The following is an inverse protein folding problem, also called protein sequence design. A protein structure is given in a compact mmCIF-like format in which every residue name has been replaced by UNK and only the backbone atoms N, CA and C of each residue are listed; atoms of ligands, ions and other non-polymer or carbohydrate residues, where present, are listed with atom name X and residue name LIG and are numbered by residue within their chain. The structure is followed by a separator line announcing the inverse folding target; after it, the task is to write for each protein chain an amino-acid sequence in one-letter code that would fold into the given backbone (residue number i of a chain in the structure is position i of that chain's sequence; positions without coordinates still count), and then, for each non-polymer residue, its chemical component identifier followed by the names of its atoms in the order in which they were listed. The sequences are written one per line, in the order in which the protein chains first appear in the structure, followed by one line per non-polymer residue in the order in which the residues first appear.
data_IF_339982981846
#
_entry.id   IF_339982981846
#
_cell.length_a   1.000
_cell.length_b   1.000
_cell.length_c   1.000
_cell.angle_alpha   90.00
_cell.angle_beta   90.00
_cell.angle_gamma   90.00
#
_symmetry.space_group_name_H-M   'P 1'
#
loop_
_entity.id
_entity.type
_entity.pdbx_description
1 polymer ?
#
# COMPACT_ATOMS: atom_id res chain seq x y z
N UNK A 1 23.91 -67.41 -37.83
CA UNK A 1 22.62 -66.44 -37.45
C UNK A 1 22.96 -65.17 -37.12
N UNK A 2 22.03 -64.40 -37.55
CA UNK A 2 22.37 -62.47 -36.76
C UNK A 2 22.86 -62.96 -35.58
N UNK A 3 23.08 -61.39 -34.47
CA UNK A 3 22.78 -59.81 -35.48
C UNK A 3 24.16 -58.88 -34.23
N UNK A 4 24.28 -58.21 -35.47
CA UNK A 4 25.53 -56.59 -34.55
C UNK A 4 24.03 -55.73 -34.20
N UNK A 5 24.48 -55.07 -32.63
CA UNK A 5 23.96 -53.33 -32.43
C UNK A 5 23.61 -53.35 -31.28
N UNK A 6 24.37 -52.39 -30.61
CA UNK A 6 24.78 -51.19 -30.42
C UNK A 6 23.84 -50.04 -29.52
N UNK A 7 23.80 -49.33 -28.74
CA UNK A 7 23.35 -48.20 -27.85
C UNK A 7 22.47 -48.87 -26.74
N UNK A 8 22.65 -47.61 -25.58
CA UNK A 8 22.63 -46.37 -25.52
C UNK A 8 23.17 -46.26 -23.94
N UNK A 9 23.70 -45.28 -24.07
CA UNK A 9 23.90 -44.25 -22.76
C UNK A 9 22.75 -44.02 -21.90
N UNK A 10 22.66 -44.39 -21.15
CA UNK A 10 21.31 -43.53 -20.42
C UNK A 10 22.12 -42.44 -19.68
N UNK A 11 22.00 -41.02 -20.09
CA UNK A 11 21.86 -39.35 -18.88
C UNK A 11 21.52 -39.90 -18.01
N UNK A 12 22.28 -39.65 -16.62
CA UNK A 12 22.50 -39.73 -15.42
C UNK A 12 21.80 -37.71 -15.49
N UNK A 13 20.63 -37.25 -15.97
CA UNK A 13 20.46 -36.50 -16.33
C UNK A 13 19.83 -35.85 -14.82
N UNK A 14 21.52 -35.43 -14.55
CA UNK A 14 21.17 -34.02 -13.11
C UNK A 14 20.29 -33.17 -13.28
N UNK A 15 18.70 -33.08 -12.89
CA UNK A 15 17.68 -32.40 -12.32
C UNK A 15 18.69 -31.09 -11.69
N UNK A 16 18.08 -30.16 -13.05
CA UNK A 16 18.69 -28.72 -12.11
C UNK A 16 17.99 -28.71 -11.27
N UNK A 17 18.51 -28.71 -10.11
CA UNK A 17 17.66 -27.85 -8.60
C UNK A 17 17.81 -26.87 -9.21
N UNK A 18 16.34 -26.11 -10.03
CA UNK A 18 15.84 -25.30 -10.08
C UNK A 18 15.37 -24.52 -8.97
N UNK A 19 16.20 -24.15 -8.83
CA UNK A 19 15.55 -22.98 -7.30
C UNK A 19 14.79 -22.26 -7.66
N UNK A 20 13.32 -22.84 -6.58
CA UNK A 20 12.33 -22.63 -6.72
C UNK A 20 11.75 -21.21 -5.27
N UNK A 21 13.14 -20.79 -4.78
CA UNK A 21 13.36 -19.31 -4.13
C UNK A 21 12.85 -18.66 -5.02
N UNK A 22 13.49 -18.24 -6.17
CA UNK A 22 13.84 -17.23 -6.78
C UNK A 22 12.23 -16.85 -7.53
N UNK A 23 11.47 -17.93 -7.57
CA UNK A 23 10.24 -17.57 -8.35
C UNK A 23 9.07 -16.85 -7.28
N UNK A 24 9.70 -16.57 -5.91
CA UNK A 24 8.28 -15.44 -5.37
C UNK A 24 8.34 -14.14 -5.05
N UNK A 25 9.85 -13.63 -4.75
CA UNK A 25 9.68 -12.20 -4.54
C UNK A 25 9.70 -11.47 -6.00
N UNK A 26 10.30 -11.73 -7.11
CA UNK A 26 10.14 -10.69 -7.87
C UNK A 26 8.62 -10.44 -8.52
N UNK A 27 7.80 -11.43 -8.49
CA UNK A 27 5.93 -11.89 -8.62
C UNK A 27 5.42 -11.02 -7.26
N UNK A 28 5.76 -11.23 -6.19
CA UNK A 28 5.22 -9.89 -4.91
C UNK A 28 5.50 -9.24 -5.25
N UNK A 29 6.54 -8.83 -5.39
CA UNK A 29 6.92 -7.17 -5.84
C UNK A 29 6.28 -6.64 -7.14
N UNK A 30 6.11 -7.30 -7.99
CA UNK A 30 5.08 -6.53 -9.29
C UNK A 30 3.20 -6.78 -9.32
N UNK A 31 3.09 -7.61 -8.53
CA UNK A 31 1.20 -7.57 -7.95
C UNK A 31 1.54 -6.45 -6.83
N UNK A 32 2.60 -5.74 -6.02
CA UNK A 32 2.57 -5.03 -4.53
C UNK A 32 2.47 -3.78 -5.60
N UNK A 33 3.10 -3.71 -6.89
CA UNK A 33 3.11 -2.53 -7.83
C UNK A 33 1.68 -2.14 -8.44
N UNK A 34 1.35 -3.41 -8.68
CA UNK A 34 0.07 -3.39 -9.63
C UNK A 34 -1.27 -2.53 -8.47
N UNK A 35 -1.21 -3.30 -7.12
CA UNK A 35 -1.67 -3.03 -6.54
C UNK A 35 -1.84 -1.75 -5.88
N UNK A 36 -0.82 -1.10 -5.90
CA UNK A 36 -0.51 0.25 -5.24
C UNK A 36 -0.81 1.38 -6.45
N UNK A 37 -0.30 0.90 -7.83
CA UNK A 37 -0.87 1.37 -8.55
C UNK A 37 -2.75 1.95 -8.82
N UNK A 38 -3.41 0.55 -8.78
CA UNK A 38 -4.67 0.38 -8.63
C UNK A 38 -5.41 1.23 -7.82
N UNK A 39 -4.65 1.30 -6.15
CA UNK A 39 -5.38 1.92 -5.60
C UNK A 39 -4.97 3.59 -5.52
N UNK A 40 -3.91 4.13 -5.76
CA UNK A 40 -3.91 5.56 -5.89
C UNK A 40 -4.46 6.15 -6.92
N UNK A 41 -4.73 5.37 -8.46
CA UNK A 41 -5.92 5.35 -9.19
C UNK A 41 -7.47 5.35 -8.93
N UNK A 42 -7.30 4.78 -7.91
CA UNK A 42 -8.81 4.84 -7.31
C UNK A 42 -9.04 6.01 -6.32
N UNK A 43 -7.90 6.38 -5.87
CA UNK A 43 -7.91 7.53 -4.85
C UNK A 43 -7.99 9.12 -5.89
N UNK A 44 -7.56 9.03 -7.35
CA UNK A 44 -7.81 10.17 -7.99
C UNK A 44 -6.75 10.73 -7.64
N UNK A 45 -5.59 10.40 -7.11
CA UNK A 45 -4.40 11.22 -6.83
C UNK A 45 -2.76 10.41 -7.46
N UNK A 46 -3.08 9.97 -8.50
CA UNK A 46 -2.19 9.81 -9.90
C UNK A 46 -1.17 11.42 -10.20
N UNK A 47 -1.96 12.33 -10.22
CA UNK A 47 -1.44 13.63 -10.48
C UNK A 47 -0.64 13.94 -9.35
N UNK A 48 -0.26 13.74 -8.51
CA UNK A 48 0.22 13.85 -7.05
C UNK A 48 1.93 12.40 -7.03
N UNK A 49 1.79 12.07 -8.11
CA UNK A 49 3.06 11.27 -8.46
C UNK A 49 3.84 12.10 -9.33
N UNK A 50 5.33 11.70 -8.82
CA UNK A 50 6.55 12.70 -9.73
C UNK A 50 6.56 11.85 -11.07
N UNK A 51 7.05 12.71 -12.27
CA UNK A 51 7.09 12.03 -13.52
C UNK A 51 7.77 11.19 -14.05
N UNK A 52 8.88 11.12 -12.99
CA UNK A 52 10.52 10.32 -13.26
C UNK A 52 9.77 8.35 -12.83
N UNK A 53 8.85 8.86 -11.50
CA UNK A 53 8.37 7.91 -10.72
C UNK A 53 7.37 7.20 -11.92
N UNK A 54 6.50 8.22 -12.28
CA UNK A 54 5.31 7.58 -13.36
C UNK A 54 5.97 6.90 -14.75
N UNK A 55 7.11 7.45 -15.21
CA UNK A 55 7.94 7.07 -16.36
C UNK A 55 8.62 4.90 -15.50
N UNK A 56 8.94 5.46 -14.72
CA UNK A 56 9.71 3.64 -14.44
C UNK A 56 8.56 3.04 -14.28
N UNK A 57 7.43 3.41 -13.21
CA UNK A 57 5.99 2.00 -13.49
C UNK A 57 5.62 1.67 -14.66
N UNK A 58 5.52 3.09 -15.87
CA UNK A 58 4.86 2.46 -17.38
C UNK A 58 5.94 1.59 -17.87
N UNK A 59 7.39 1.92 -17.82
CA UNK A 59 8.49 1.11 -18.38
C UNK A 59 8.65 -0.37 -17.62
N UNK A 60 8.31 -0.24 -16.79
CA UNK A 60 8.21 -1.66 -15.82
C UNK A 60 7.02 -2.71 -15.89
N UNK A 61 6.19 -1.88 -16.06
CA UNK A 61 4.63 -2.92 -16.69
C UNK A 61 4.73 -3.29 -18.30
N UNK A 62 5.40 -2.52 -19.08
CA UNK A 62 5.26 -2.36 -20.54
C UNK A 62 6.61 -4.29 -20.51
N UNK A 63 7.59 -3.78 -19.79
CA UNK A 63 8.23 -4.83 -20.30
C UNK A 63 8.50 -6.19 -19.59
N UNK A 64 6.61 -6.12 -18.57
CA UNK A 64 6.68 -7.46 -17.83
C UNK A 64 8.00 -8.29 -17.18
N UNK A 65 8.65 -7.65 -16.36
CA UNK A 65 9.62 -7.97 -15.81
C UNK A 65 9.30 -8.98 -14.82
N UNK A 66 9.42 -10.44 -15.41
CA UNK A 66 8.89 -11.47 -14.87
C UNK A 66 10.38 -11.96 -13.51
N UNK A 67 11.58 -11.66 -13.66
CA UNK A 67 12.69 -11.67 -13.33
C UNK A 67 13.57 -10.51 -13.09
N UNK A 68 13.49 -9.58 -11.89
CA UNK A 68 13.92 -9.17 -11.37
C UNK A 68 15.38 -9.31 -10.47
N UNK A 69 16.86 -9.71 -10.96
CA UNK A 69 17.68 -10.11 -10.52
C UNK A 69 18.80 -9.17 -9.95
N UNK A 70 18.55 -7.96 -10.38
CA UNK A 70 19.06 -6.75 -9.71
C UNK A 70 18.62 -6.25 -8.30
N UNK A 71 19.32 -6.02 -7.03
CA UNK A 71 19.01 -5.74 -6.10
C UNK A 71 18.72 -4.30 -6.00
N UNK A 72 19.56 -3.79 -7.05
CA UNK A 72 19.39 -2.11 -6.85
C UNK A 72 17.87 -1.65 -7.49
N UNK A 73 17.18 -2.30 -8.68
CA UNK A 73 16.21 -2.55 -8.89
C UNK A 73 14.72 -2.52 -8.21
N UNK A 74 15.51 -4.27 -7.87
CA UNK A 74 14.30 -4.32 -6.21
C UNK A 74 14.44 -3.05 -5.29
N UNK A 75 15.14 -1.93 -4.60
CA UNK A 75 15.38 -1.54 -3.74
C UNK A 75 14.48 -0.06 -4.43
N UNK A 76 14.53 0.03 -5.53
CA UNK A 76 13.80 0.91 -6.44
C UNK A 76 12.88 0.86 -6.60
N UNK A 77 12.10 -0.17 -6.98
CA UNK A 77 10.81 -0.99 -6.90
C UNK A 77 9.83 -0.60 -5.27
N UNK A 78 10.41 -1.20 -4.51
CA UNK A 78 10.07 -0.93 -3.32
C UNK A 78 10.03 0.33 -2.66
N UNK A 79 10.93 1.34 -2.99
CA UNK A 79 11.10 2.48 -3.14
C UNK A 79 9.23 3.19 -3.60
N UNK A 80 9.37 2.82 -4.71
CA UNK A 80 8.35 3.58 -5.07
C UNK A 80 6.84 2.71 -4.92
N UNK A 81 7.05 1.68 -4.53
CA UNK A 81 5.75 1.44 -3.46
C UNK A 81 5.19 2.26 -2.28
N UNK A 82 6.45 2.41 -1.48
CA UNK A 82 6.33 2.85 -0.33
C UNK A 82 5.87 4.21 -0.54
N UNK A 83 6.49 5.01 -1.41
CA UNK A 83 5.69 6.84 -2.09
C UNK A 83 4.19 6.56 -2.47
N UNK A 84 3.81 5.50 -3.16
CA UNK A 84 2.89 5.30 -4.15
C UNK A 84 1.52 5.15 -2.59
N UNK A 85 1.88 4.12 -1.30
CA UNK A 85 1.17 3.95 -0.59
C UNK A 85 0.90 4.97 0.48
N UNK A 86 2.22 6.14 0.59
CA UNK A 86 2.24 7.19 1.49
C UNK A 86 1.08 8.67 0.62
N UNK A 87 0.90 8.38 -0.42
CA UNK A 87 -0.06 9.14 -1.34
C UNK A 87 -1.36 8.72 -0.60
N UNK A 88 -1.72 7.32 -0.37
CA UNK A 88 -2.80 7.13 0.03
C UNK A 88 -3.00 6.50 1.44
N UNK A 89 -1.97 6.73 2.07
CA UNK A 89 -2.33 6.31 3.43
C UNK A 89 -2.37 8.38 4.12
N UNK A 90 -2.04 9.54 3.51
CA UNK A 90 -2.19 10.08 3.98
C UNK A 90 -3.46 11.18 3.61
N UNK A 91 -4.35 10.40 2.17
CA UNK A 91 -5.61 10.84 2.46
C UNK A 91 -6.44 9.87 2.76
N UNK A 92 -5.88 8.51 3.47
CA UNK A 92 -7.06 7.45 3.78
C UNK A 92 -7.47 7.77 5.74
N UNK A 93 -6.74 8.73 6.40
CA UNK A 93 -7.68 9.17 7.01
C UNK A 93 -6.51 10.08 8.07
N UNK A 94 -6.05 11.51 8.68
CA UNK A 94 -5.55 11.42 9.49
C UNK A 94 -5.67 11.20 11.26
N UNK A 95 -5.32 9.78 11.93
CA UNK A 95 -5.63 9.41 12.77
C UNK A 95 -5.95 10.49 13.57
N UNK A 96 -4.42 11.53 14.03
CA UNK A 96 -4.43 12.24 15.01
C UNK A 96 -5.30 13.34 15.46
N UNK A 97 -6.00 13.73 13.77
CA UNK A 97 -7.15 14.72 13.88
C UNK A 97 -8.64 13.41 14.70
N UNK A 98 -8.15 12.74 14.11
CA UNK A 98 -9.69 11.61 14.83
C UNK A 98 -9.45 11.42 16.11
N UNK A 99 -8.50 11.67 17.06
CA UNK A 99 -8.15 11.01 18.39
C UNK A 99 -8.72 12.59 19.02
N UNK A 100 -7.89 13.84 18.67
CA UNK A 100 -8.40 14.88 19.03
C UNK A 100 -10.16 15.46 19.08
N UNK A 101 -10.59 15.07 18.07
CA UNK A 101 -12.11 14.68 17.95
C UNK A 101 -13.01 14.40 18.58
N UNK A 102 -12.56 12.78 18.42
CA UNK A 102 -12.76 11.77 20.00
C UNK A 102 -12.60 12.21 21.16
N UNK A 103 -11.50 12.41 21.38
CA UNK A 103 -11.27 13.05 22.87
C UNK A 103 -12.13 14.52 23.29
N UNK A 104 -12.54 15.34 22.14
CA UNK A 104 -13.66 16.76 23.10
C UNK A 104 -14.73 16.23 22.55
N UNK A 105 -15.21 15.70 21.54
CA UNK A 105 -16.32 15.03 21.92
C UNK A 105 -16.86 14.14 23.44
N UNK A 106 -16.00 13.12 23.33
CA UNK A 106 -15.70 11.87 24.90
C UNK A 106 -16.02 13.03 25.76
N UNK A 107 -14.88 14.40 25.91
CA UNK A 107 -14.81 14.84 27.05
C UNK A 107 -16.90 16.00 27.05
N UNK A 108 -17.47 16.36 25.84
CA UNK A 108 -17.93 17.23 26.16
C UNK A 108 -19.51 16.40 26.26
N UNK A 109 -19.38 15.34 25.62
CA UNK A 109 -20.67 14.15 26.11
C UNK A 109 -20.43 13.80 27.70
N UNK A 110 -19.60 13.52 28.44
CA UNK A 110 -19.51 13.69 29.82
C UNK A 110 -19.71 14.39 30.34
N UNK A 111 -19.72 15.53 30.00
CA UNK A 111 -20.17 16.79 30.93
C UNK A 111 -21.21 16.64 30.59
N UNK A 112 -22.10 16.19 29.61
CA UNK A 112 -23.59 16.34 29.47
C UNK A 112 -24.23 15.57 30.55
N UNK A 113 -23.48 14.72 30.73
CA UNK A 113 -23.98 13.60 32.15
C UNK A 113 -24.12 12.08 31.37
N UNK A 114 -23.61 11.62 29.97
CA UNK A 114 -23.35 10.72 30.16
C UNK A 114 -22.31 9.69 30.44
N UNK A 115 -22.39 8.33 31.41
CA UNK A 115 -21.77 8.27 32.44
C UNK A 115 -21.08 6.73 31.61
N UNK A 116 -20.82 6.41 30.41
CA UNK A 116 -19.53 5.89 29.56
C UNK A 116 -18.89 6.54 28.43
N UNK A 117 -19.44 8.03 28.44
CA UNK A 117 -18.69 8.70 27.00
C UNK A 117 -17.02 8.63 27.13
N UNK A 118 -16.46 9.24 28.48
CA UNK A 118 -15.28 9.21 28.52
C UNK A 118 -14.69 7.72 27.96
N UNK A 119 -15.12 6.73 27.97
CA UNK A 119 -14.39 5.25 27.32
C UNK A 119 -14.27 5.13 26.08
N UNK A 120 -15.21 6.19 25.07
CA UNK A 120 -15.23 6.74 23.99
C UNK A 120 -13.76 6.96 22.90
N UNK A 121 -13.07 7.65 24.05
CA UNK A 121 -12.05 8.25 23.61
C UNK A 121 -10.73 7.06 23.40
N UNK A 122 -10.90 6.16 24.21
CA UNK A 122 -10.20 4.84 23.76
C UNK A 122 -10.64 3.79 22.68
N UNK A 123 -11.35 3.93 22.60
CA UNK A 123 -11.90 2.83 21.34
C UNK A 123 -11.96 3.29 19.64
N UNK A 124 -10.95 2.56 19.19
CA UNK A 124 -10.16 2.67 18.50
C UNK A 124 -11.27 2.98 16.82
N UNK A 125 -12.74 1.83 16.96
CA UNK A 125 -13.79 2.44 16.06
C UNK A 125 -14.52 3.65 16.01
N UNK A 126 -14.29 4.55 16.86
CA UNK A 126 -14.91 5.51 17.60
C UNK A 126 -14.00 6.64 16.62
N UNK A 127 -12.35 6.27 17.24
CA UNK A 127 -11.43 7.43 16.62
C UNK A 127 -11.42 7.45 15.16
N UNK A 128 -11.49 6.18 14.13
CA UNK A 128 -11.97 5.91 12.83
C UNK A 128 -12.62 6.97 12.48
N UNK A 129 -14.48 6.77 13.26
CA UNK A 129 -15.26 7.11 12.57
C UNK A 129 -15.21 8.82 12.69
N UNK A 130 -14.92 9.29 13.68
CA UNK A 130 -14.51 10.72 14.07
C UNK A 130 -13.66 11.30 13.04
N UNK A 131 -12.42 10.38 12.69
CA UNK A 131 -11.62 10.62 11.75
C UNK A 131 -12.03 10.79 10.29
N UNK A 132 -13.00 9.89 9.81
CA UNK A 132 -13.47 9.78 8.58
C UNK A 132 -14.76 11.32 8.29
N UNK A 133 -15.38 11.23 9.78
CA UNK A 133 -16.18 12.17 9.91
C UNK A 133 -16.06 13.63 9.13
N UNK A 134 -14.74 14.39 10.12
CA UNK A 134 -13.81 15.29 9.77
C UNK A 134 -13.30 15.44 8.39
N UNK A 135 -12.91 14.72 7.69
CA UNK A 135 -12.84 14.50 6.42
C UNK A 135 -13.82 14.39 5.04
N UNK A 136 -15.08 14.09 5.69
CA UNK A 136 -16.30 14.47 4.98
C UNK A 136 -16.42 16.12 5.16
N UNK A 137 -16.97 16.41 6.80
CA UNK A 137 -16.87 17.46 7.02
C UNK A 137 -15.82 18.83 6.01
N UNK A 138 -14.64 18.50 6.02
CA UNK A 138 -13.60 19.52 5.22
C UNK A 138 -13.76 19.35 4.11
N UNK A 139 -14.54 17.95 3.30
CA UNK A 139 -14.99 18.33 2.31
C UNK A 139 -16.48 18.75 1.50
N UNK A 140 -17.33 18.94 2.71
CA UNK A 140 -18.37 20.12 2.44
C UNK A 140 -18.33 21.19 2.51
N UNK A 141 -17.09 21.63 3.58
CA UNK A 141 -17.48 23.00 3.84
C UNK A 141 -16.08 23.63 3.83
N UNK A 142 -15.13 22.82 2.99
CA UNK A 142 -14.00 23.56 2.59
C UNK A 142 -13.19 23.42 3.33
N UNK A 143 -11.67 24.01 3.04
CA UNK A 143 -10.57 24.26 4.37
C UNK A 143 -11.14 25.22 5.72
N UNK A 144 -11.93 25.88 5.50
CA UNK A 144 -12.81 26.74 6.27
C UNK A 144 -12.84 26.19 7.48
N UNK A 145 -12.84 25.02 8.44
CA UNK A 145 -13.22 24.61 9.54
C UNK A 145 -11.79 24.21 10.59
N UNK A 146 -10.39 23.80 9.56
CA UNK A 146 -9.15 23.66 9.54
C UNK A 146 -8.66 24.83 10.08
N UNK A 147 -8.97 26.03 9.81
CA UNK A 147 -8.05 27.13 10.31
C UNK A 147 -8.39 28.22 10.94
N UNK A 148 -9.30 27.33 11.85
CA UNK A 148 -9.47 28.48 13.49
C UNK A 148 -9.31 28.09 14.33
N UNK A 149 -8.29 26.84 14.22
CA UNK A 149 -7.95 26.44 15.61
C UNK A 149 -6.32 26.62 15.69
N UNK A 150 -5.54 27.31 14.91
CA UNK A 150 -4.00 27.60 15.08
C UNK A 150 -3.89 28.97 15.70
N UNK A 151 -4.62 29.45 16.88
CA UNK A 151 -4.63 30.82 17.40
C UNK A 151 -4.45 29.89 18.99
#
# INVERSE_FOLDING_TARGET
MMMYMKSAQYNALSIPLVDNSVMDVGRLIANALVEAVRRVRRARRWYLVDPLSKAFIRAYLIMKLSRVKSVQLIKTLVKTIKKLRDLISEAYVPIKAGIREAWNLSALASNWGHPGAESWRNDKAFIVYQAITLKWLSRLFGRAILSEEDK
#
